data_IF_916073871626
#
_entry.id   IF_916073871626
#
_cell.length_a   1.000
_cell.length_b   1.000
_cell.length_c   1.000
_cell.angle_alpha   90.00
_cell.angle_beta   90.00
_cell.angle_gamma   90.00
#
_symmetry.space_group_name_H-M   'P 1'
#
loop_
_entity.id
_entity.type
_entity.pdbx_description
1 polymer ?
#
# COMPACT_ATOMS: atom_id res chain seq x y z
N UNK A 1 -17.79 -6.62 20.32
CA UNK A 1 -18.49 -6.93 18.97
C UNK A 1 -17.27 -5.82 18.03
N UNK A 2 -16.35 -7.03 17.13
CA UNK A 2 -15.71 -6.08 16.68
C UNK A 2 -16.56 -5.54 15.37
N UNK A 3 -16.64 -3.92 15.11
CA UNK A 3 -17.37 -3.57 14.22
C UNK A 3 -16.59 -4.09 12.92
N UNK A 4 -17.58 -4.21 11.78
CA UNK A 4 -16.95 -4.95 10.62
C UNK A 4 -16.68 -3.57 9.83
N UNK A 5 -15.14 -3.94 9.30
CA UNK A 5 -14.85 -2.40 8.55
C UNK A 5 -15.37 -2.84 7.38
N UNK A 6 -16.02 -1.11 6.64
CA UNK A 6 -16.13 -1.64 5.26
C UNK A 6 -15.65 -1.69 4.19
N UNK A 7 -16.43 -2.12 3.15
CA UNK A 7 -15.62 -2.73 2.58
C UNK A 7 -14.79 -1.03 1.43
N UNK A 8 -13.50 -1.09 1.73
CA UNK A 8 -12.41 0.31 1.27
C UNK A 8 -12.10 0.00 0.17
N UNK A 9 -12.15 -0.91 -0.76
CA UNK A 9 -11.66 -1.47 -1.90
C UNK A 9 -11.54 -0.56 -3.19
N UNK A 10 -12.45 0.38 -3.57
CA UNK A 10 -12.64 1.74 -4.29
C UNK A 10 -11.90 2.46 -3.97
N UNK A 11 -11.73 2.36 -2.91
CA UNK A 11 -10.96 3.96 -1.97
C UNK A 11 -9.62 3.43 -2.30
N UNK A 12 -9.08 2.70 -2.11
CA UNK A 12 -7.69 2.14 -1.87
C UNK A 12 -7.06 1.61 -3.36
N UNK A 13 -8.34 1.82 -4.40
CA UNK A 13 -7.99 1.43 -5.72
C UNK A 13 -7.53 2.66 -6.36
N UNK A 14 -8.39 3.79 -5.71
CA UNK A 14 -8.16 5.08 -6.61
C UNK A 14 -6.83 5.51 -5.91
N UNK A 15 -6.10 5.22 -4.71
CA UNK A 15 -5.55 5.92 -4.11
C UNK A 15 -3.97 4.88 -4.66
N UNK A 16 -3.96 3.95 -5.02
CA UNK A 16 -3.14 3.01 -5.73
C UNK A 16 -2.93 3.46 -7.11
N UNK A 17 -4.28 3.70 -7.75
CA UNK A 17 -3.99 4.41 -9.20
C UNK A 17 -3.12 5.53 -9.58
N UNK A 18 -3.34 6.74 -8.11
CA UNK A 18 -2.29 8.01 -8.08
C UNK A 18 -0.79 7.11 -7.66
N UNK A 19 -0.54 6.38 -7.09
CA UNK A 19 0.55 6.12 -6.57
C UNK A 19 1.49 5.78 -8.43
N UNK A 20 0.73 4.96 -9.35
CA UNK A 20 1.46 4.49 -10.38
C UNK A 20 1.41 5.27 -11.01
N UNK A 21 1.20 6.20 -11.31
CA UNK A 21 1.28 7.80 -11.80
C UNK A 21 2.34 8.15 -11.44
N UNK A 22 2.65 8.20 -10.18
CA UNK A 22 3.40 8.82 -9.60
C UNK A 22 5.05 8.30 -9.90
N UNK A 23 5.07 7.19 -9.50
CA UNK A 23 6.00 5.60 -10.51
C UNK A 23 6.24 6.16 -11.77
N UNK A 24 5.85 6.86 -12.72
CA UNK A 24 5.51 6.50 -14.28
C UNK A 24 6.24 7.68 -14.40
N UNK A 25 6.16 9.34 -13.45
CA UNK A 25 6.38 10.41 -13.34
C UNK A 25 7.99 10.39 -13.06
N UNK A 26 8.36 9.58 -11.57
CA UNK A 26 9.35 9.54 -10.70
C UNK A 26 10.08 8.18 -10.86
N UNK A 27 10.58 7.72 -11.52
CA UNK A 27 11.73 6.67 -11.85
C UNK A 27 12.38 6.35 -10.11
N UNK A 28 13.16 7.57 -9.90
CA UNK A 28 13.46 7.75 -8.95
C UNK A 28 12.79 6.87 -7.39
N UNK A 29 11.39 7.64 -7.49
CA UNK A 29 10.91 7.51 -6.53
C UNK A 29 9.95 6.42 -6.31
N UNK A 30 9.84 5.46 -7.58
CA UNK A 30 9.44 4.29 -7.67
C UNK A 30 10.60 3.11 -7.33
N UNK A 31 11.62 3.59 -7.41
CA UNK A 31 12.63 2.99 -7.32
C UNK A 31 13.06 2.83 -5.35
N UNK A 32 12.70 4.04 -4.84
CA UNK A 32 12.79 3.92 -3.04
C UNK A 32 11.97 3.38 -2.71
N UNK A 33 10.58 3.61 -3.55
CA UNK A 33 9.06 2.82 -3.11
C UNK A 33 9.29 0.96 -2.92
N UNK A 34 10.35 0.79 -3.80
CA UNK A 34 10.33 -0.70 -4.22
C UNK A 34 11.81 -1.22 -3.37
N UNK A 35 12.51 -0.38 -3.01
CA UNK A 35 13.54 -0.91 -1.71
C UNK A 35 12.63 -1.31 -0.55
N UNK A 36 11.83 -0.40 -0.41
CA UNK A 36 10.92 -0.09 0.97
C UNK A 36 9.94 -1.51 1.08
N UNK A 37 9.34 -1.86 -0.05
CA UNK A 37 8.39 -3.36 -0.46
C UNK A 37 9.23 -4.10 -0.45
N UNK A 38 10.35 -4.40 -0.71
CA UNK A 38 11.48 -5.36 -0.95
C UNK A 38 11.95 -5.70 0.48
N UNK A 39 11.87 -4.91 1.52
CA UNK A 39 12.03 -5.38 2.74
C UNK A 39 11.49 -5.56 3.61
N UNK A 40 9.87 -5.02 3.54
CA UNK A 40 9.03 -5.76 4.05
C UNK A 40 8.42 -7.36 3.78
N UNK A 41 9.13 -7.32 2.51
CA UNK A 41 9.45 -8.71 1.86
C UNK A 41 10.12 -9.66 2.83
N UNK A 42 11.21 -8.97 2.41
CA UNK A 42 12.53 -9.94 3.60
C UNK A 42 12.18 -9.92 5.15
N UNK A 43 11.64 -9.07 5.44
CA UNK A 43 10.99 -9.07 7.33
C UNK A 43 9.96 -9.69 7.67
N UNK A 44 9.27 -10.34 6.03
CA UNK A 44 7.62 -11.46 6.37
C UNK A 44 7.39 -10.41 7.09
N UNK A 45 7.05 -9.49 6.56
CA UNK A 45 5.56 -8.36 7.28
C UNK A 45 4.73 -8.45 6.07
N UNK A 46 4.95 -8.58 4.95
CA UNK A 46 3.91 -8.49 3.88
C UNK A 46 4.50 -9.74 2.95
N UNK A 47 3.29 -10.54 2.20
CA UNK A 47 3.46 -11.45 1.10
C UNK A 47 3.10 -11.40 -0.36
N UNK A 48 3.27 -12.12 -0.93
CA UNK A 48 2.54 -12.03 -2.13
C UNK A 48 1.20 -12.69 -2.50
N UNK A 49 0.24 -12.38 -2.54
CA UNK A 49 -1.20 -12.33 -2.49
C UNK A 49 -1.39 -13.27 -3.95
N UNK A 50 -1.27 -14.53 -3.90
CA UNK A 50 -1.09 -15.42 -5.26
C UNK A 50 -2.59 -15.85 -5.17
N UNK A 51 -3.71 -15.69 -4.62
CA UNK A 51 -5.08 -15.99 -4.94
C UNK A 51 -6.26 -14.64 -5.32
N UNK A 52 -6.37 -14.94 -6.12
CA UNK A 52 -7.30 -13.80 -6.89
C UNK A 52 -8.62 -14.04 -6.05
N UNK A 53 -8.81 -15.23 -5.39
CA UNK A 53 -10.03 -15.60 -4.46
C UNK A 53 -10.59 -15.75 -3.07
N UNK A 54 -9.03 -15.22 -2.16
CA UNK A 54 -9.14 -14.36 -0.98
C UNK A 54 -9.63 -13.33 -0.50
N UNK A 55 -9.43 -12.42 -1.49
CA UNK A 55 -10.59 -11.16 -1.41
C UNK A 55 -12.11 -11.37 -1.48
N UNK A 56 -12.17 -11.67 -0.44
CA UNK A 56 -13.89 -11.69 -0.05
C UNK A 56 -14.50 -10.24 0.45
N UNK A 57 -15.57 -10.24 1.10
CA UNK A 57 -16.50 -8.60 1.46
C UNK A 57 -15.77 -8.61 2.81
N UNK A 58 -15.21 -9.70 3.21
CA UNK A 58 -14.60 -9.04 4.82
C UNK A 58 -13.19 -9.00 4.67
N UNK A 59 -12.49 -8.80 3.38
CA UNK A 59 -11.09 -8.20 3.05
C UNK A 59 -10.98 -6.50 3.21
N UNK A 60 -10.18 -6.25 3.88
CA UNK A 60 -10.05 -4.58 3.87
C UNK A 60 -8.84 -4.22 3.34
N UNK A 61 -8.53 -3.28 2.65
CA UNK A 61 -7.36 -3.05 2.01
C UNK A 61 -6.71 -1.72 2.72
N UNK A 62 -5.20 -2.29 2.91
CA UNK A 62 -4.57 -1.10 3.25
C UNK A 62 -4.26 0.27 2.56
N UNK A 63 -4.95 1.17 2.85
CA UNK A 63 -4.50 2.55 2.28
C UNK A 63 -2.73 2.59 2.30
N UNK A 64 -2.11 3.09 1.00
CA UNK A 64 -1.05 3.12 0.93
C UNK A 64 -0.21 4.56 0.32
N UNK A 65 -0.08 5.03 1.47
CA UNK A 65 0.47 6.46 0.70
C UNK A 65 1.71 6.99 1.15
N UNK A 66 2.43 7.48 -0.03
CA UNK A 66 3.94 7.82 0.21
C UNK A 66 4.41 9.15 0.83
N UNK A 67 4.99 9.01 2.10
CA UNK A 67 5.39 10.51 1.99
C UNK A 67 6.82 10.48 1.59
N UNK A 68 7.02 11.45 0.74
CA UNK A 68 8.48 12.08 0.49
C UNK A 68 8.66 13.13 1.54
N UNK A 69 10.10 12.78 2.14
CA UNK A 69 10.61 13.87 3.11
C UNK A 69 11.68 14.25 2.25
N UNK A 70 11.96 15.37 2.54
CA UNK A 70 12.98 16.28 2.08
C UNK A 70 14.19 16.10 2.59
N UNK A 71 14.27 15.36 3.83
CA UNK A 71 15.77 15.36 4.54
C UNK A 71 15.76 13.85 3.79
N UNK A 72 15.21 12.70 3.72
CA UNK A 72 15.38 10.89 4.04
C UNK A 72 14.68 10.57 2.64
N UNK A 73 15.04 9.76 2.02
CA UNK A 73 14.43 8.50 1.52
C UNK A 73 13.00 8.48 1.52
N UNK A 74 12.26 8.02 0.62
CA UNK A 74 10.97 8.02 0.37
C UNK A 74 10.13 7.01 1.43
N UNK A 75 9.32 7.31 2.28
CA UNK A 75 8.63 6.13 3.19
C UNK A 75 7.47 5.52 2.60
N UNK A 76 7.27 4.49 2.54
CA UNK A 76 5.62 4.14 2.25
C UNK A 76 4.82 3.92 3.62
N UNK A 77 3.95 4.69 3.85
CA UNK A 77 2.77 4.64 5.16
C UNK A 77 1.76 3.79 4.65
N UNK A 78 1.87 2.89 5.60
CA UNK A 78 0.43 1.69 5.32
C UNK A 78 -0.52 2.73 6.74
N UNK A 79 -1.75 2.90 6.15
CA UNK A 79 -2.38 3.92 7.03
C UNK A 79 -3.27 2.48 7.87
N UNK A 80 -3.12 2.03 9.30
CA UNK A 80 -3.78 0.96 9.56
C UNK A 80 -4.98 1.60 10.53
N UNK A 81 -5.53 2.64 10.34
CA UNK A 81 -6.78 2.88 11.05
C UNK A 81 -7.63 2.89 10.67
N UNK A 82 -8.54 2.51 11.68
CA UNK A 82 -9.98 2.07 11.86
C UNK A 82 -10.93 3.03 11.19
N UNK A 83 -11.40 2.71 9.69
CA UNK A 83 -12.45 3.38 9.30
C UNK A 83 -13.80 2.77 9.29
#
# INVERSE_FOLDING_TARGET
MQEKLGNNRQVTLRSFKGLIERFNENPIFYKQYREVVDGYLEEVIVEGCITEGLADESSFYLPHHDVVREDKSAIVLIDGGAY
#
